data_IF_326153320616
#
_entry.id   IF_326153320616
#
_cell.length_a   1.000
_cell.length_b   1.000
_cell.length_c   1.000
_cell.angle_alpha   90.00
_cell.angle_beta   90.00
_cell.angle_gamma   90.00
#
_symmetry.space_group_name_H-M   'P 1'
#
loop_
_entity.id
_entity.type
_entity.pdbx_description
1 polymer ?
#
# COMPACT_ATOMS: atom_id res chain seq x y z
N UNK A 1 -7.33 3.34 27.02
CA UNK A 1 -6.67 2.56 26.39
C UNK A 1 -6.59 1.42 27.07
N UNK A 2 -5.93 0.36 26.70
CA UNK A 2 -5.35 -0.95 27.59
C UNK A 2 -4.11 -0.65 27.33
N UNK A 3 -3.26 -0.62 28.77
CA UNK A 3 -1.77 -0.59 29.21
C UNK A 3 -1.21 -1.57 28.60
N UNK A 4 0.06 -1.09 27.68
CA UNK A 4 1.28 -2.02 26.93
C UNK A 4 0.65 -2.59 25.82
N UNK A 5 -0.76 -2.28 25.35
CA UNK A 5 -1.42 -2.61 23.80
C UNK A 5 -0.65 -1.66 22.65
N UNK A 6 -0.13 -2.58 21.39
CA UNK A 6 0.53 -1.59 20.45
C UNK A 6 -0.41 -2.10 19.31
N UNK A 7 -1.14 -1.24 18.49
CA UNK A 7 -1.95 -1.21 18.02
C UNK A 7 -0.91 -0.88 16.52
N UNK A 8 -1.50 -1.67 15.47
CA UNK A 8 -1.62 -1.15 13.67
C UNK A 8 -2.33 -0.78 12.79
N UNK A 9 -2.94 0.05 12.61
CA UNK A 9 -3.88 0.64 11.61
C UNK A 9 -3.91 -0.61 10.46
N UNK A 10 -4.65 -1.43 10.18
CA UNK A 10 -4.59 -2.55 8.74
C UNK A 10 -4.55 -1.88 7.33
N UNK A 11 -4.17 -0.49 7.74
CA UNK A 11 -3.89 0.54 5.83
C UNK A 11 -3.21 1.49 6.04
N UNK A 12 -2.33 1.82 5.08
CA UNK A 12 -2.11 3.14 5.19
C UNK A 12 -2.41 4.66 5.60
N UNK A 13 -3.99 4.68 5.15
CA UNK A 13 -4.80 6.07 5.03
C UNK A 13 -4.75 6.42 6.43
N UNK A 14 -4.95 6.08 7.88
CA UNK A 14 -4.78 6.58 8.93
C UNK A 14 -3.76 6.49 9.69
N UNK A 15 -2.28 6.45 9.14
CA UNK A 15 -1.33 6.06 9.52
C UNK A 15 -0.93 7.21 10.34
N UNK A 16 -1.24 8.28 10.00
CA UNK A 16 -0.20 9.63 10.28
C UNK A 16 -1.09 9.69 12.42
N UNK A 17 -2.44 9.81 11.62
CA UNK A 17 -3.06 9.73 12.91
C UNK A 17 -3.10 8.67 14.14
N UNK A 18 -2.59 7.22 13.36
CA UNK A 18 -2.37 6.15 14.30
C UNK A 18 -1.06 6.72 15.34
N UNK A 19 -0.11 7.26 14.30
CA UNK A 19 0.91 8.05 15.24
C UNK A 19 0.86 8.62 15.98
N UNK A 20 0.61 10.21 15.85
CA UNK A 20 0.15 10.85 16.47
C UNK A 20 -0.44 10.33 17.89
N UNK A 21 -1.76 8.91 17.63
CA UNK A 21 -1.90 8.63 19.12
C UNK A 21 -0.88 7.29 20.01
N UNK A 22 0.13 7.60 19.31
CA UNK A 22 1.26 6.47 19.89
C UNK A 22 1.41 5.32 19.42
N UNK A 23 1.21 4.97 17.85
CA UNK A 23 1.18 4.04 17.16
C UNK A 23 2.16 3.45 16.74
N UNK A 24 3.15 2.66 15.79
CA UNK A 24 4.19 2.52 15.73
C UNK A 24 4.38 3.17 14.07
N UNK A 25 3.57 2.50 13.37
CA UNK A 25 3.23 2.59 11.95
C UNK A 25 1.82 1.71 11.15
N UNK A 26 1.96 1.07 10.38
CA UNK A 26 0.33 0.18 9.71
C UNK A 26 0.93 -0.88 9.46
N UNK A 27 0.00 -1.93 8.92
CA UNK A 27 0.12 -3.10 8.75
C UNK A 27 -0.58 -3.43 7.29
N UNK A 28 -0.16 -2.97 6.12
CA UNK A 28 -0.59 -2.72 4.94
C UNK A 28 -0.49 -3.89 3.82
N UNK A 29 -1.22 -4.35 3.25
CA UNK A 29 -1.08 -4.96 1.94
C UNK A 29 -0.20 -4.49 1.07
N UNK A 30 -0.25 -2.78 0.52
CA UNK A 30 -0.07 -2.01 -0.68
C UNK A 30 1.33 -1.78 -0.43
N UNK A 31 1.57 -2.42 1.16
CA UNK A 31 3.34 -2.04 1.32
C UNK A 31 4.38 -3.23 0.37
N UNK A 32 3.97 -4.22 -0.27
CA UNK A 32 4.43 -5.10 -0.93
C UNK A 32 4.70 -4.16 -2.25
N UNK A 33 3.97 -3.12 -2.64
CA UNK A 33 4.11 -3.02 -3.79
C UNK A 33 4.68 -1.03 -3.62
N UNK A 34 4.33 -0.12 -2.61
CA UNK A 34 4.71 0.98 -1.92
C UNK A 34 5.15 1.28 -0.68
N UNK A 35 6.08 0.46 -0.34
CA UNK A 35 6.73 -0.22 1.10
C UNK A 35 7.35 1.14 0.86
N UNK A 36 7.99 1.66 0.23
CA UNK A 36 9.26 2.78 0.20
C UNK A 36 8.44 3.96 0.45
N UNK A 37 7.10 4.38 -0.02
CA UNK A 37 6.71 5.84 0.37
C UNK A 37 6.29 5.66 1.45
N UNK A 38 5.31 4.27 1.96
CA UNK A 38 4.49 3.83 3.19
C UNK A 38 5.80 4.71 4.74
N UNK A 39 6.83 3.92 4.22
CA UNK A 39 7.96 4.08 5.17
C UNK A 39 8.82 5.28 5.20
N UNK A 40 8.60 6.18 4.06
CA UNK A 40 9.13 7.52 4.07
C UNK A 40 8.03 8.50 4.95
N UNK A 41 6.63 8.18 4.70
CA UNK A 41 5.51 8.62 5.96
C UNK A 41 6.07 8.56 7.08
N UNK A 42 5.73 7.34 7.27
CA UNK A 42 6.20 6.80 8.69
C UNK A 42 7.65 7.53 9.87
N UNK A 43 8.72 7.55 8.97
CA UNK A 43 10.26 7.97 8.92
C UNK A 43 9.94 9.44 9.67
N UNK A 44 9.52 10.20 8.44
CA UNK A 44 8.78 11.84 8.70
C UNK A 44 8.04 12.02 9.97
N UNK A 45 7.01 11.11 10.42
CA UNK A 45 6.19 11.52 11.50
C UNK A 45 6.90 11.07 13.03
N UNK A 46 7.77 10.40 12.60
CA UNK A 46 8.58 9.81 14.03
C UNK A 46 10.03 10.66 14.28
N UNK A 47 10.00 11.55 13.43
CA UNK A 47 10.98 12.49 13.30
C UNK A 47 10.38 14.46 13.51
N UNK A 48 9.16 13.47 13.70
CA UNK A 48 8.11 14.97 14.11
C UNK A 48 8.32 16.21 13.20
N UNK A 49 8.15 15.85 11.88
CA UNK A 49 8.21 16.74 10.46
C UNK A 49 6.47 16.04 9.85
N UNK A 50 5.63 16.84 10.87
CA UNK A 50 4.21 16.83 10.31
C UNK A 50 3.90 16.98 9.18
N UNK A 51 4.13 18.30 8.77
CA UNK A 51 4.07 18.63 7.52
C UNK A 51 4.49 18.11 6.20
N UNK A 52 5.78 17.64 6.30
CA UNK A 52 6.40 16.71 5.54
C UNK A 52 5.83 15.70 5.20
N UNK A 53 5.59 14.63 6.63
CA UNK A 53 4.71 13.77 6.21
C UNK A 53 3.14 13.66 5.45
N UNK A 54 2.61 14.58 6.04
CA UNK A 54 1.20 14.80 5.40
C UNK A 54 1.40 15.19 3.79
N UNK A 55 2.06 16.25 3.20
CA UNK A 55 2.81 16.24 2.05
C UNK A 55 3.04 14.84 1.19
N UNK A 56 3.85 13.92 1.81
CA UNK A 56 4.18 13.17 1.02
C UNK A 56 3.52 11.92 1.63
N UNK A 57 2.56 12.08 2.51
CA UNK A 57 1.55 10.77 2.23
C UNK A 57 0.27 11.21 1.35
N UNK A 58 -0.05 12.81 0.78
CA UNK A 58 -0.79 12.24 -0.34
C UNK A 58 -0.59 11.31 -1.41
N UNK A 59 0.43 11.13 -2.14
CA UNK A 59 0.09 10.10 -3.40
C UNK A 59 0.76 8.55 -2.51
N UNK A 60 1.00 8.71 -1.14
CA UNK A 60 0.39 7.27 -0.73
C UNK A 60 -0.77 6.95 -0.56
N UNK A 61 -1.62 7.80 -0.11
CA UNK A 61 -2.95 7.52 -0.32
C UNK A 61 -4.13 7.32 -1.74
N UNK A 62 -3.47 8.22 -2.57
CA UNK A 62 -3.57 8.16 -4.37
C UNK A 62 -3.43 6.75 -4.79
N UNK A 63 -2.55 5.80 -4.47
CA UNK A 63 -1.73 4.80 -4.68
C UNK A 63 -2.78 3.91 -3.90
N UNK A 64 -3.02 3.93 -3.02
CA UNK A 64 -4.11 3.68 -2.38
C UNK A 64 -5.42 3.20 -2.60
N UNK A 65 -5.85 4.12 -3.21
CA UNK A 65 -7.24 4.53 -3.35
C UNK A 65 -7.62 3.75 -5.02
N UNK A 66 -6.55 3.90 -5.83
CA UNK A 66 -6.07 3.20 -7.20
C UNK A 66 -6.71 1.29 -7.33
N UNK A 67 -6.59 0.88 -5.85
CA UNK A 67 -6.66 -0.48 -5.55
C UNK A 67 -8.32 -1.25 -5.19
N UNK A 68 -8.87 0.47 -5.05
CA UNK A 68 -10.67 0.29 -4.58
C UNK A 68 -11.62 -0.44 -5.24
N UNK A 69 -10.99 -0.38 -6.53
CA UNK A 69 -11.73 -1.14 -7.35
C UNK A 69 -11.10 -2.59 -7.83
N UNK A 70 -10.39 -2.70 -7.40
CA UNK A 70 -10.29 -4.16 -7.78
C UNK A 70 -10.38 -5.01 -5.92
N UNK A 71 -9.96 -6.54 -6.46
CA UNK A 71 -9.74 -7.03 -5.37
C UNK A 71 -8.28 -6.95 -5.11
N UNK A 72 -7.98 -6.63 -3.84
CA UNK A 72 -6.30 -5.97 -3.46
C UNK A 72 -5.66 -7.02 -3.76
N UNK A 73 -5.23 -8.12 -3.15
CA UNK A 73 -4.75 -9.55 -3.35
C UNK A 73 -4.43 -10.04 -4.67
N UNK A 74 -5.35 -10.04 -5.45
CA UNK A 74 -5.43 -10.51 -7.00
C UNK A 74 -4.63 -9.66 -7.53
N UNK A 75 -5.05 -8.27 -7.48
CA UNK A 75 -4.36 -7.10 -8.46
C UNK A 75 -2.91 -6.93 -8.09
N UNK A 76 -2.35 -6.82 -6.77
CA UNK A 76 -1.23 -6.39 -6.05
C UNK A 76 -0.28 -7.43 -6.25
N UNK A 77 -0.43 -9.32 -6.59
CA UNK A 77 -0.16 -10.09 -7.01
C UNK A 77 -0.02 -10.73 -8.61
N UNK A 78 -0.80 -9.54 -9.35
CA UNK A 78 -0.84 -9.93 -10.89
C UNK A 78 0.77 -8.94 -11.50
N UNK A 79 0.43 -7.62 -10.55
CA UNK A 79 1.48 -6.71 -10.71
C UNK A 79 3.29 -7.02 -10.12
N UNK A 80 2.93 -7.86 -8.97
CA UNK A 80 4.25 -8.46 -8.70
C UNK A 80 4.69 -9.75 -9.81
N UNK A 81 3.78 -10.67 -9.88
CA UNK A 81 3.88 -11.59 -11.13
C UNK A 81 4.86 -11.00 -12.71
N UNK A 82 4.12 -10.21 -13.19
CA UNK A 82 4.51 -9.00 -14.42
C UNK A 82 6.28 -8.44 -13.84
N UNK A 83 6.43 -7.48 -12.96
CA UNK A 83 7.54 -6.95 -12.64
C UNK A 83 8.58 -8.08 -12.28
N UNK A 84 8.42 -9.35 -11.77
CA UNK A 84 9.15 -10.30 -11.50
C UNK A 84 9.38 -11.48 -12.41
N UNK A 85 8.30 -11.24 -13.35
CA UNK A 85 8.63 -12.45 -14.72
C UNK A 85 8.30 -13.77 -13.94
N UNK A 86 7.89 -13.76 -12.51
CA UNK A 86 7.40 -14.98 -11.93
C UNK A 86 5.80 -15.55 -12.04
N UNK A 87 5.34 -16.09 -12.50
CA UNK A 87 4.18 -16.28 -12.88
C UNK A 87 3.31 -16.84 -11.57
N UNK A 88 4.29 -17.56 -10.58
CA UNK A 88 3.67 -18.26 -9.33
C UNK A 88 2.93 -17.19 -8.73
N UNK A 89 3.30 -15.96 -8.69
CA UNK A 89 2.40 -14.79 -8.10
C UNK A 89 1.00 -14.96 -8.62
N UNK A 90 0.71 -15.46 -9.96
CA UNK A 90 -0.60 -15.47 -9.66
C UNK A 90 -1.26 -17.08 -9.04
N UNK A 91 -0.72 -17.41 -8.43
CA UNK A 91 -1.74 -18.43 -7.52
C UNK A 91 -2.24 -17.89 -6.14
N UNK A 92 -3.20 -17.87 -6.31
CA UNK A 92 -4.40 -17.32 -5.48
C UNK A 92 -5.31 -18.55 -4.73
N UNK A 93 -5.50 -18.46 -3.36
CA UNK A 93 -6.34 -19.17 -2.80
C UNK A 93 -7.89 -19.13 -3.07
N UNK A 94 -9.08 -19.78 -2.93
CA UNK A 94 -9.90 -19.82 -2.86
C UNK A 94 -10.53 -18.93 -1.95
N UNK A 95 -11.26 -17.70 -1.65
CA UNK A 95 -12.22 -17.56 -2.68
C UNK A 95 -11.72 -16.60 -3.90
N UNK A 96 -10.52 -16.37 -3.95
CA UNK A 96 -10.07 -15.42 -4.85
C UNK A 96 -9.94 -15.95 -6.33
N UNK A 97 -10.19 -14.68 -6.87
CA UNK A 97 -9.87 -14.76 -8.40
C UNK A 97 -9.06 -14.00 -9.31
N UNK A 98 -7.99 -14.52 -9.70
CA UNK A 98 -7.37 -13.12 -10.81
C UNK A 98 -7.80 -11.96 -11.54
N UNK A 99 -7.23 -11.24 -11.74
CA UNK A 99 -7.84 -10.88 -12.45
C UNK A 99 -7.20 -10.56 -14.21
N UNK A 100 -8.29 -9.87 -15.02
CA UNK A 100 -7.67 -9.95 -16.63
C UNK A 100 -6.39 -9.24 -16.77
N UNK A 101 -5.89 -9.66 -17.85
CA UNK A 101 -4.41 -8.87 -18.17
C UNK A 101 -4.87 -7.49 -18.31
N UNK A 102 -6.27 -7.05 -18.94
CA UNK A 102 -6.82 -5.67 -19.43
C UNK A 102 -6.73 -5.23 -18.07
N UNK A 103 -7.02 -5.24 -17.30
CA UNK A 103 -7.14 -4.82 -15.86
C UNK A 103 -6.16 -4.67 -14.92
N UNK A 104 -5.08 -5.67 -15.28
CA UNK A 104 -3.67 -5.61 -14.62
C UNK A 104 -3.17 -4.31 -15.19
N UNK A 105 -3.29 -4.20 -16.74
CA UNK A 105 -2.20 -3.38 -18.00
C UNK A 105 -3.20 -1.89 -17.06
N UNK A 106 -4.39 -1.68 -17.35
CA UNK A 106 -4.92 -0.34 -16.79
C UNK A 106 -4.98 -0.21 -15.45
N UNK A 107 -4.50 -0.57 -14.17
CA UNK A 107 -3.98 -0.67 -13.14
C UNK A 107 -2.38 -0.33 -13.13
N UNK A 108 -1.67 -0.54 -13.83
CA UNK A 108 -0.27 -0.42 -14.00
C UNK A 108 -0.07 1.04 -14.85
N UNK A 109 -0.73 1.13 -15.58
CA UNK A 109 -0.98 2.42 -16.17
C UNK A 109 -1.28 3.63 -15.36
N UNK A 110 -2.02 3.37 -14.77
CA UNK A 110 -2.63 4.39 -13.58
C UNK A 110 -1.39 4.33 -12.69
N UNK A 111 -0.77 3.52 -12.15
CA UNK A 111 0.61 3.69 -10.82
C UNK A 111 1.46 4.23 -11.66
N UNK A 112 2.19 4.59 -12.52
CA UNK A 112 3.02 4.92 -13.39
C UNK A 112 2.92 6.27 -12.94
N UNK A 113 2.75 7.30 -12.94
CA UNK A 113 2.27 8.57 -12.40
C UNK A 113 3.28 8.96 -11.59
N UNK A 114 3.46 7.32 -10.38
CA UNK A 114 3.55 7.55 -8.97
C UNK A 114 4.62 6.78 -9.42
N UNK A 115 5.70 6.46 -9.91
CA UNK A 115 7.16 6.21 -9.95
C UNK A 115 7.34 4.63 -10.54
N UNK A 116 5.98 4.08 -9.89
CA UNK A 116 5.85 2.72 -10.05
C UNK A 116 5.90 1.94 -11.43
N UNK A 117 6.50 1.11 -11.92
CA UNK A 117 6.79 0.27 -12.80
C UNK A 117 6.68 -0.74 -12.92
N UNK A 118 5.69 -1.56 -13.84
CA UNK A 118 5.29 -3.13 -13.69
C UNK A 118 5.65 -3.65 -15.04
#
# INVERSE_FOLDING_TARGET
>A
AIDGLIVYPGAELPVIDAIRLGGPGCISATANLNGSGIANVIDLCHAGKWDEAEAAHKPVKDVRLLFQDYAPIPAQKALLARRTGDARWNNLRPPFRGISDEKRDSLAASLAPYGMTF
#
